data_IF_550054487682
#
_entry.id   IF_550054487682
#
_cell.length_a   1.000
_cell.length_b   1.000
_cell.length_c   1.000
_cell.angle_alpha   90.00
_cell.angle_beta   90.00
_cell.angle_gamma   90.00
#
_symmetry.space_group_name_H-M   'P 1'
#
loop_
_entity.id
_entity.type
_entity.pdbx_description
1 polymer ?
#
# COMPACT_ATOMS: atom_id res chain seq x y z
N UNK A 1 -12.77 -8.75 -8.22
CA UNK A 1 -12.51 -8.44 -6.78
C UNK A 1 -11.62 -9.34 -5.88
N UNK A 2 -11.77 -10.50 -5.89
CA UNK A 2 -10.67 -11.22 -4.95
C UNK A 2 -9.37 -10.85 -5.31
N UNK A 3 -8.66 -11.04 -7.12
CA UNK A 3 -7.27 -10.64 -7.31
C UNK A 3 -7.09 -9.30 -7.34
N UNK A 4 -8.03 -8.67 -6.71
CA UNK A 4 -7.44 -6.99 -6.79
C UNK A 4 -6.89 -7.25 -5.05
N UNK A 5 -7.66 -7.65 -4.38
CA UNK A 5 -7.55 -7.59 -2.79
C UNK A 5 -6.05 -8.71 -2.91
N UNK A 6 -6.37 -9.81 -3.08
CA UNK A 6 -4.53 -10.58 -2.79
C UNK A 6 -3.31 -9.48 -3.36
N UNK A 7 -2.97 -9.28 -4.35
CA UNK A 7 -2.42 -8.42 -5.01
C UNK A 7 -1.99 -7.25 -4.16
N UNK A 8 -3.09 -6.50 -3.80
CA UNK A 8 -2.80 -5.20 -2.92
C UNK A 8 -1.81 -5.38 -1.91
N UNK A 9 -2.65 -6.56 -0.82
CA UNK A 9 -2.15 -7.07 0.22
C UNK A 9 -0.60 -7.55 0.09
N UNK A 10 -0.43 -8.27 -0.75
CA UNK A 10 0.70 -9.05 -1.16
C UNK A 10 2.29 -7.54 -1.51
N UNK A 11 1.48 -6.80 -2.03
CA UNK A 11 2.31 -5.43 -2.18
C UNK A 11 2.38 -4.71 -1.28
N UNK A 12 0.99 -4.95 -0.37
CA UNK A 12 0.94 -4.11 0.98
C UNK A 12 2.62 -5.22 2.30
N UNK A 13 2.39 -6.44 2.20
CA UNK A 13 2.82 -7.40 2.83
C UNK A 13 4.51 -7.25 2.51
N UNK A 14 4.74 -7.29 1.43
CA UNK A 14 6.40 -6.98 0.51
C UNK A 14 6.84 -6.04 1.25
N UNK A 15 6.36 -4.43 0.95
CA UNK A 15 6.57 -3.12 1.47
C UNK A 15 6.80 -3.41 3.37
N UNK A 16 6.19 -3.71 3.88
CA UNK A 16 5.89 -4.34 5.52
C UNK A 16 7.15 -4.50 5.56
N UNK A 17 7.25 -5.69 4.81
CA UNK A 17 8.77 -6.56 5.08
C UNK A 17 9.73 -5.95 4.61
N UNK A 18 10.03 -4.76 3.79
CA UNK A 18 11.07 -4.07 3.27
C UNK A 18 11.63 -3.23 4.65
N UNK A 19 9.99 -2.28 4.74
CA UNK A 19 10.12 -1.16 6.14
C UNK A 19 10.04 -1.93 7.51
N UNK A 20 10.21 -3.12 7.79
CA UNK A 20 10.41 -3.91 8.95
C UNK A 20 11.79 -4.01 8.90
N UNK A 21 12.88 -3.72 8.14
CA UNK A 21 14.15 -3.58 8.28
C UNK A 21 14.46 -2.06 9.43
N UNK A 22 13.81 -0.78 8.95
CA UNK A 22 14.47 0.18 9.09
C UNK A 22 14.01 0.21 10.70
N UNK A 23 14.53 0.83 11.67
CA UNK A 23 14.37 1.72 13.11
C UNK A 23 12.64 1.78 13.21
N UNK A 24 12.72 1.86 14.36
CA UNK A 24 10.67 1.96 14.36
C UNK A 24 10.50 3.36 14.05
N UNK A 25 11.45 4.47 14.68
CA UNK A 25 10.58 5.64 13.78
C UNK A 25 10.91 5.93 12.49
N UNK A 26 12.01 5.29 11.66
CA UNK A 26 12.01 5.18 10.22
C UNK A 26 10.72 4.28 9.73
N UNK A 27 10.70 3.76 10.33
CA UNK A 27 9.38 3.02 9.58
C UNK A 27 8.48 3.61 10.00
N UNK A 28 8.23 4.04 10.63
CA UNK A 28 6.73 4.94 10.59
C UNK A 28 6.34 6.15 9.74
N UNK A 29 7.87 6.83 9.41
CA UNK A 29 8.08 7.85 8.88
C UNK A 29 8.11 7.58 7.03
N UNK A 30 8.32 6.50 6.79
CA UNK A 30 8.46 5.44 5.84
C UNK A 30 6.87 5.05 5.17
N UNK A 31 6.20 4.37 6.66
CA UNK A 31 4.83 4.16 5.89
C UNK A 31 3.98 5.09 4.43
N UNK A 32 3.81 6.16 4.51
CA UNK A 32 2.81 6.80 3.84
C UNK A 32 3.80 6.72 2.71
N UNK A 33 4.64 6.53 2.13
CA UNK A 33 5.55 6.25 0.71
C UNK A 33 5.21 4.93 0.62
N UNK A 34 5.65 3.89 1.63
CA UNK A 34 5.18 2.68 1.01
C UNK A 34 3.89 2.53 0.81
N UNK A 35 2.42 3.27 1.12
CA UNK A 35 1.42 3.44 1.04
C UNK A 35 1.00 3.79 -0.68
N UNK A 36 2.24 4.62 -1.30
CA UNK A 36 2.03 5.21 -2.61
C UNK A 36 2.10 3.79 -3.62
N UNK A 37 2.63 2.88 -3.15
CA UNK A 37 2.68 1.65 -4.05
C UNK A 37 1.67 1.14 -4.54
N UNK A 38 1.05 0.59 -3.09
CA UNK A 38 -0.08 -0.60 -3.23
C UNK A 38 -1.92 0.67 -3.92
N UNK A 39 -1.57 1.85 -3.65
CA UNK A 39 -2.53 3.15 -3.75
C UNK A 39 -2.06 3.28 -5.79
N UNK A 40 -1.19 3.43 -6.00
CA UNK A 40 -0.41 3.40 -7.37
C UNK A 40 -1.27 1.99 -8.11
N UNK A 41 -1.13 1.06 -7.57
CA UNK A 41 -1.46 -0.47 -8.08
C UNK A 41 -2.94 -0.39 -8.23
N UNK A 42 -3.65 -0.25 -7.54
CA UNK A 42 -5.28 -0.09 -7.45
C UNK A 42 -6.00 0.61 -8.11
N UNK A 43 -5.21 2.03 -8.06
CA UNK A 43 -5.68 2.89 -9.17
C UNK A 43 -5.54 2.57 -10.79
N UNK A 44 -4.46 2.30 -10.54
CA UNK A 44 -3.80 1.75 -12.03
C UNK A 44 -4.95 0.54 -12.76
N UNK A 45 -5.26 -0.35 -11.62
CA UNK A 45 -5.70 -1.64 -12.30
C UNK A 45 -7.12 -0.48 -12.66
N UNK A 46 -7.61 -0.09 -12.37
CA UNK A 46 -9.33 0.70 -12.53
C UNK A 46 -8.90 1.76 -13.91
N UNK A 47 -7.93 2.35 -13.90
CA UNK A 47 -7.31 3.90 -14.43
C UNK A 47 -6.88 3.83 -15.66
N UNK A 48 -6.13 2.58 -15.62
CA UNK A 48 -5.03 2.52 -16.36
C UNK A 48 -3.76 2.90 -15.72
N UNK A 49 -2.33 2.64 -16.31
CA UNK A 49 -1.28 3.14 -15.74
C UNK A 49 -1.14 4.47 -16.17
N UNK A 50 -1.78 5.21 -16.87
CA UNK A 50 -1.75 6.28 -17.40
C UNK A 50 -2.20 7.63 -16.54
N UNK A 51 -3.06 6.89 -15.26
CA UNK A 51 -4.05 7.82 -14.49
C UNK A 51 -3.03 9.00 -14.10
N UNK A 52 -2.04 8.65 -13.66
CA UNK A 52 -0.85 9.85 -13.27
C UNK A 52 -1.06 10.90 -14.28
N UNK A 53 -1.20 10.68 -15.58
CA UNK A 53 -0.86 12.16 -16.47
C UNK A 53 -2.57 12.33 -16.80
N UNK A 54 -3.59 11.60 -16.44
CA UNK A 54 -4.90 11.96 -16.39
C UNK A 54 -5.53 12.06 -15.27
N UNK A 55 -5.32 12.81 -14.18
CA UNK A 55 -5.29 12.51 -12.89
C UNK A 55 -7.12 13.56 -12.57
N UNK A 56 -7.32 13.93 -13.80
CA UNK A 56 -9.00 15.17 -13.41
C UNK A 56 -9.28 14.29 -14.92
N UNK A 57 -9.15 13.48 -15.45
CA UNK A 57 -10.58 13.11 -16.37
C UNK A 57 -11.28 11.55 -15.86
N UNK A 58 -11.76 12.07 -16.16
CA UNK A 58 -12.78 11.54 -15.56
C UNK A 58 -13.49 9.76 -16.37
N UNK A 59 -13.04 10.26 -17.63
CA UNK A 59 -13.16 8.84 -18.43
C UNK A 59 -12.36 8.09 -18.70
N UNK A 60 -11.16 8.61 -17.96
CA UNK A 60 -10.32 7.23 -18.03
C UNK A 60 -10.31 6.22 -16.89
N UNK A 61 -10.95 6.26 -16.23
CA UNK A 61 -11.19 5.27 -15.39
C UNK A 61 -12.61 3.96 -15.73
N UNK A 62 -12.85 3.44 -15.50
CA UNK A 62 -13.49 2.25 -15.79
C UNK A 62 -14.87 2.11 -14.85
N UNK A 63 -14.67 2.90 -13.91
CA UNK A 63 -15.74 3.33 -12.89
C UNK A 63 -15.97 4.66 -12.67
N UNK A 64 -17.58 4.74 -12.22
CA UNK A 64 -17.32 6.26 -12.35
C UNK A 64 -16.82 7.15 -11.16
N UNK A 65 -15.70 8.13 -11.39
CA UNK A 65 -15.40 8.55 -11.00
C UNK A 65 -13.90 9.30 -11.27
N UNK A 66 -13.20 10.79 -10.54
CA UNK A 66 -12.04 10.58 -11.18
C UNK A 66 -10.98 10.00 -11.08
N UNK A 67 -9.72 9.71 -10.82
CA UNK A 67 -8.88 9.40 -10.75
C UNK A 67 -8.22 9.56 -9.47
N UNK A 68 -7.87 10.97 -9.38
CA UNK A 68 -7.75 11.45 -8.11
C UNK A 68 -8.86 10.91 -6.18
N UNK A 69 -9.55 10.60 -6.99
CA UNK A 69 -10.63 10.32 -6.07
C UNK A 69 -10.45 8.26 -5.64
N UNK A 70 -10.43 7.98 -6.67
CA UNK A 70 -9.34 6.52 -6.41
C UNK A 70 -8.12 5.93 -6.08
N UNK A 71 -7.35 7.50 -6.05
CA UNK A 71 -6.16 7.43 -5.81
C UNK A 71 -6.39 8.00 -4.35
N UNK A 72 -6.85 8.47 -3.86
CA UNK A 72 -6.98 9.18 -2.23
C UNK A 72 -7.89 7.83 -1.56
N UNK A 73 -8.55 6.78 -2.00
CA UNK A 73 -9.57 6.09 -1.32
C UNK A 73 -8.61 4.57 -1.01
N UNK A 74 -7.58 4.37 -2.19
CA UNK A 74 -6.67 3.95 -2.40
C UNK A 74 -5.88 3.76 -1.36
N UNK A 75 -5.09 5.10 -1.19
CA UNK A 75 -4.18 5.29 -0.45
C UNK A 75 -4.68 5.39 1.11
N UNK A 76 -5.74 5.90 1.42
CA UNK A 76 -6.04 5.62 2.96
C UNK A 76 -6.36 4.20 3.06
N UNK A 77 -6.62 3.18 2.47
CA UNK A 77 -6.97 1.78 2.62
C UNK A 77 -5.12 1.40 2.72
N UNK A 78 -4.33 1.69 1.71
CA UNK A 78 -2.94 1.36 1.58
C UNK A 78 -2.07 1.75 2.55
N UNK A 79 -2.47 2.97 3.66
CA UNK A 79 -1.90 3.14 4.50
C UNK A 79 -2.15 2.19 5.76
N UNK A 80 -3.55 1.82 5.82
CA UNK A 80 -4.19 1.35 7.02
C UNK A 80 -3.14 -0.24 7.17
N UNK A 81 -3.21 -0.65 6.07
CA UNK A 81 -3.03 -2.15 5.26
C UNK A 81 -1.14 -2.06 5.65
N UNK A 82 -0.66 -1.36 5.05
CA UNK A 82 0.90 -1.25 5.42
C UNK A 82 1.11 -1.07 6.53
N UNK A 83 0.70 -0.04 7.48
CA UNK A 83 0.74 0.51 8.89
C UNK A 83 0.69 -1.15 9.97
N UNK A 84 -0.59 -1.82 9.72
CA UNK A 84 -0.75 -2.68 9.94
C UNK A 84 0.10 -3.93 10.17
N UNK A 85 0.26 -4.27 8.63
CA UNK A 85 1.17 -5.42 7.79
C UNK A 85 2.79 -4.82 8.81
N UNK A 86 3.12 -3.83 8.58
CA UNK A 86 4.47 -3.51 9.26
C UNK A 86 4.59 -3.47 10.69
N UNK A 87 3.60 -3.23 11.41
CA UNK A 87 3.67 -3.56 13.18
C UNK A 87 3.66 -4.86 13.27
N UNK A 88 2.77 -5.72 12.48
CA UNK A 88 2.87 -7.08 12.54
C UNK A 88 4.13 -7.94 12.20
N UNK A 89 4.61 -8.09 11.10
CA UNK A 89 6.05 -8.01 10.79
C UNK A 89 6.99 -8.24 11.92
N UNK A 90 7.04 -6.54 12.05
CA UNK A 90 8.18 -6.26 12.89
C UNK A 90 7.77 -7.50 14.37
N UNK A 91 6.63 -6.92 14.77
CA UNK A 91 6.99 -7.69 16.32
C UNK A 91 6.88 -9.07 16.27
N UNK A 92 6.36 -9.45 15.04
CA UNK A 92 7.10 -10.96 14.78
C UNK A 92 8.57 -11.20 14.55
N UNK A 93 9.18 -10.42 14.52
CA UNK A 93 10.89 -10.41 14.22
C UNK A 93 11.08 -10.48 15.55
N UNK A 94 11.03 -9.09 16.09
CA UNK A 94 11.47 -9.13 17.52
C UNK A 94 10.96 -10.56 18.62
N UNK A 95 9.83 -11.20 18.46
CA UNK A 95 9.56 -11.88 18.92
C UNK A 95 10.35 -13.15 18.69
N UNK A 96 10.50 -13.56 17.17
CA UNK A 96 11.40 -14.67 16.85
C UNK A 96 13.11 -14.61 16.94
N UNK A 97 13.68 -13.09 17.49
CA UNK A 97 14.61 -12.94 17.44
C UNK A 97 15.34 -13.07 19.39
N UNK A 98 14.13 -12.88 19.87
CA UNK A 98 14.22 -13.01 21.45
C UNK A 98 13.60 -14.74 21.90
N UNK A 99 13.11 -15.36 20.62
CA UNK A 99 12.77 -16.88 20.90
C UNK A 99 14.33 -18.06 20.57
N UNK A 100 15.08 -17.37 19.68
CA UNK A 100 16.09 -17.54 19.06
C UNK A 100 17.44 -17.48 19.74
N UNK A 101 17.46 -16.56 20.52
CA UNK A 101 18.68 -16.27 21.69
C UNK A 101 18.19 -16.70 22.92
#
# INVERSE_FOLDING_TARGET
MTMFALYFGLVALLVAFFLSRAGWGKMLVLVPFGALVPAYFGTGTMCGADFVIRLTAAESCTVPGAPYELFAAYFVFGLVAVLGASVIVKSGRVLLAKLRG
#
